data_IF_701461711816
#
_entry.id   IF_701461711816
#
_cell.length_a   1.000
_cell.length_b   1.000
_cell.length_c   1.000
_cell.angle_alpha   90.00
_cell.angle_beta   90.00
_cell.angle_gamma   90.00
#
_symmetry.space_group_name_H-M   'P 1'
#
loop_
_entity.id
_entity.type
_entity.pdbx_description
1 polymer ?
#
# COMPACT_ATOMS: atom_id res chain seq x y z
N UNK A 1 20.48 -20.32 1.33
CA UNK A 1 19.54 -20.86 1.89
C UNK A 1 18.35 -19.57 1.53
N UNK A 2 17.53 -19.51 0.05
CA UNK A 2 16.58 -18.53 0.04
C UNK A 2 15.34 -18.21 1.30
N UNK A 3 15.61 -17.24 1.66
CA UNK A 3 14.53 -17.07 2.66
C UNK A 3 13.55 -15.51 2.37
N UNK A 4 12.48 -16.22 2.27
CA UNK A 4 11.12 -15.13 1.63
C UNK A 4 10.77 -14.55 3.25
N UNK A 5 11.08 -13.09 2.87
CA UNK A 5 10.32 -12.46 4.04
C UNK A 5 9.09 -11.82 3.72
N UNK A 6 8.03 -11.52 4.05
CA UNK A 6 6.92 -10.68 4.27
C UNK A 6 6.43 -9.94 5.37
N UNK A 7 6.38 -8.61 5.27
CA UNK A 7 6.03 -7.72 5.75
C UNK A 7 4.18 -7.06 5.56
N UNK A 8 3.34 -6.97 7.13
CA UNK A 8 2.56 -6.77 6.35
C UNK A 8 2.21 -5.64 7.03
N UNK A 9 2.16 -4.18 6.26
CA UNK A 9 1.84 -2.72 6.96
C UNK A 9 0.27 -2.05 7.14
N UNK A 10 -0.06 -1.49 8.03
CA UNK A 10 -1.50 -0.78 7.65
C UNK A 10 -1.35 0.64 7.44
N UNK A 11 -2.61 0.78 6.21
CA UNK A 11 -2.16 1.89 5.44
C UNK A 11 -1.38 2.95 5.85
N UNK A 12 -1.96 3.57 7.43
CA UNK A 12 -1.15 3.96 8.18
C UNK A 12 0.07 4.42 8.20
N UNK A 13 0.74 3.41 8.35
CA UNK A 13 2.16 3.19 8.60
C UNK A 13 2.97 3.59 7.34
N UNK A 14 2.56 2.70 6.09
CA UNK A 14 2.49 3.07 4.17
C UNK A 14 2.46 4.35 4.04
N UNK A 15 1.52 5.67 4.93
CA UNK A 15 0.93 6.98 4.91
C UNK A 15 2.16 7.52 5.36
N UNK A 16 2.67 7.47 7.15
CA UNK A 16 3.35 7.83 7.04
C UNK A 16 5.10 7.64 6.69
N UNK A 17 5.30 6.84 6.10
CA UNK A 17 6.56 6.42 5.92
C UNK A 17 6.76 7.06 4.33
N UNK A 18 5.74 7.27 3.43
CA UNK A 18 5.45 7.57 2.19
C UNK A 18 5.87 9.42 2.27
N UNK A 19 5.59 10.07 3.58
CA UNK A 19 4.75 11.33 3.85
C UNK A 19 3.77 10.99 2.51
N UNK A 20 2.71 10.56 2.21
CA UNK A 20 1.81 10.98 1.70
C UNK A 20 0.32 9.74 1.37
N UNK A 21 -0.27 10.66 1.07
CA UNK A 21 -2.41 9.84 1.75
C UNK A 21 -2.09 9.10 0.87
N UNK A 22 -2.85 8.23 0.97
CA UNK A 22 -3.09 6.70 -0.16
C UNK A 22 -4.65 7.79 -0.50
N UNK A 23 -4.53 7.67 -1.95
CA UNK A 23 -5.84 8.55 -2.77
C UNK A 23 -6.24 7.35 -3.47
N UNK A 24 -7.46 7.07 -2.97
CA UNK A 24 -8.61 5.83 -3.67
C UNK A 24 -9.95 6.31 -4.65
N UNK A 25 -9.63 6.31 -5.79
CA UNK A 25 -10.31 6.32 -6.68
C UNK A 25 -11.65 5.34 -6.34
N UNK A 26 -12.67 5.61 -6.73
CA UNK A 26 -14.33 4.76 -6.43
C UNK A 26 -14.71 5.00 -8.25
N UNK A 27 -14.29 3.37 -9.22
CA UNK A 27 -14.71 3.12 -10.01
C UNK A 27 -15.94 2.51 -10.00
N UNK A 28 -17.64 3.58 -10.18
CA UNK A 28 -18.61 3.09 -10.42
C UNK A 28 -18.77 1.54 -11.44
N UNK A 29 -18.88 0.87 -11.71
CA UNK A 29 -18.84 -0.47 -13.24
C UNK A 29 -20.12 -0.62 -13.65
N UNK A 30 -21.27 -0.60 -11.79
CA UNK A 30 -22.98 -0.78 -11.90
C UNK A 30 -23.45 -0.08 -11.28
N UNK A 31 -24.71 -0.43 -10.73
CA UNK A 31 -25.70 0.29 -9.70
C UNK A 31 -25.15 -0.06 -8.41
N UNK A 32 -24.87 -1.29 -8.56
CA UNK A 32 -24.14 -2.48 -7.15
C UNK A 32 -22.65 -2.46 -7.00
N UNK A 33 -21.63 -2.20 -8.02
CA UNK A 33 -20.24 -2.32 -7.75
C UNK A 33 -19.65 -1.18 -7.80
N UNK A 34 -18.71 -1.36 -6.35
CA UNK A 34 -17.82 -0.16 -6.28
C UNK A 34 -16.19 -0.64 -6.02
N UNK A 35 -15.41 -0.48 -7.06
CA UNK A 35 -14.46 -0.48 -7.47
C UNK A 35 -13.27 0.52 -6.89
N UNK A 36 -12.91 0.70 -5.18
CA UNK A 36 -12.18 1.40 -4.54
C UNK A 36 -10.52 1.04 -4.77
N UNK A 37 -9.61 1.64 -5.73
CA UNK A 37 -8.19 1.03 -6.42
C UNK A 37 -7.31 2.21 -5.78
N UNK A 38 -6.47 1.68 -5.34
CA UNK A 38 -5.58 2.86 -4.93
C UNK A 38 -4.95 3.54 -6.39
N UNK A 39 -5.07 4.95 -6.49
CA UNK A 39 -4.68 5.43 -7.80
C UNK A 39 -3.53 6.23 -7.33
N UNK A 40 -3.24 6.58 -6.40
CA UNK A 40 -2.16 7.78 -6.28
C UNK A 40 -1.66 7.97 -4.58
N UNK A 41 -0.94 8.53 -4.26
CA UNK A 41 -0.51 8.31 -2.78
C UNK A 41 -0.54 10.62 -3.02
N UNK A 42 -0.96 11.35 -1.97
CA UNK A 42 -1.15 12.60 -2.72
C UNK A 42 -0.38 13.05 -1.47
N UNK A 43 0.92 13.87 -1.70
CA UNK A 43 2.09 14.36 -0.66
C UNK A 43 0.90 15.70 0.18
N UNK A 44 1.68 15.19 1.67
CA UNK A 44 0.97 15.69 2.81
C UNK A 44 1.45 17.27 2.70
N UNK A 45 2.75 17.75 1.97
CA UNK A 45 3.24 18.82 1.95
C UNK A 45 3.11 19.53 0.75
N UNK A 46 2.57 19.22 -0.34
CA UNK A 46 2.73 19.63 -1.53
C UNK A 46 1.16 19.44 -2.81
N UNK A 47 0.62 18.95 -2.10
CA UNK A 47 -0.92 18.10 -2.58
C UNK A 47 0.10 17.49 -4.15
N UNK A 48 1.15 17.18 -4.31
CA UNK A 48 1.56 16.62 -5.54
C UNK A 48 1.23 14.72 -5.57
N UNK A 49 0.98 14.76 -6.48
CA UNK A 49 0.43 12.93 -7.03
C UNK A 49 1.89 12.48 -7.11
N UNK A 50 2.72 11.35 -5.96
CA UNK A 50 3.59 10.66 -5.77
C UNK A 50 2.77 9.03 -6.19
N UNK A 51 3.45 8.60 -7.51
CA UNK A 51 3.26 7.27 -7.81
C UNK A 51 3.51 5.92 -6.97
N UNK A 52 2.37 5.50 -6.69
CA UNK A 52 2.35 4.33 -6.15
C UNK A 52 4.31 3.81 -5.78
N UNK A 53 4.65 3.67 -7.05
CA UNK A 53 6.27 3.02 -7.16
C UNK A 53 6.75 3.99 -6.49
N UNK A 54 6.90 5.02 -6.80
CA UNK A 54 7.71 5.86 -5.82
C UNK A 54 7.35 6.19 -4.20
N UNK A 55 6.28 6.13 -3.69
CA UNK A 55 5.71 5.80 -2.40
C UNK A 55 6.20 4.35 -1.80
N UNK A 56 6.00 3.06 -2.58
CA UNK A 56 6.31 2.60 -1.99
C UNK A 56 7.83 1.84 -1.61
N UNK A 57 8.94 2.42 -2.82
CA UNK A 57 10.26 2.95 -2.69
C UNK A 57 10.75 3.34 -1.71
N UNK A 58 9.87 5.03 -1.05
CA UNK A 58 10.07 5.23 0.17
C UNK A 58 9.60 4.64 1.93
N UNK A 59 8.90 3.86 1.67
CA UNK A 59 8.83 2.53 2.73
C UNK A 59 10.16 1.67 2.41
N UNK A 60 10.30 1.16 1.54
CA UNK A 60 11.41 -0.15 1.25
C UNK A 60 12.81 0.72 1.91
N UNK A 61 12.65 1.84 1.42
CA UNK A 61 14.18 2.59 2.04
C UNK A 61 14.30 2.99 3.21
N UNK A 62 12.92 3.40 4.32
CA UNK A 62 12.26 3.70 4.88
C UNK A 62 12.47 2.51 6.06
N UNK A 63 12.55 1.73 5.72
CA UNK A 63 12.77 -0.12 6.43
C UNK A 63 14.06 -0.18 6.40
N UNK A 64 14.87 -0.31 5.65
CA UNK A 64 16.37 -0.83 5.39
C UNK A 64 16.80 0.87 6.08
N UNK A 65 16.76 1.59 6.25
CA UNK A 65 16.95 2.96 7.37
C UNK A 65 16.99 2.43 8.64
N UNK A 66 15.71 1.70 9.33
CA UNK A 66 15.53 1.52 10.86
C UNK A 66 15.84 0.31 10.62
N UNK A 67 16.20 -0.56 9.95
CA UNK A 67 17.23 -1.99 9.95
C UNK A 67 16.06 -2.99 10.04
N UNK A 68 14.91 -2.96 9.96
CA UNK A 68 14.02 -4.03 9.50
C UNK A 68 14.22 -4.63 8.18
N UNK A 69 14.62 -4.28 7.08
CA UNK A 69 15.21 -4.81 5.85
C UNK A 69 16.36 -4.43 6.28
N UNK A 70 17.26 -5.93 5.94
CA UNK A 70 18.81 -5.73 6.05
C UNK A 70 19.08 -5.04 4.48
N UNK A 71 20.20 -4.30 4.34
CA UNK A 71 20.97 -3.19 3.96
C UNK A 71 20.93 -3.71 2.54
N UNK A 72 21.35 -5.00 2.46
CA UNK A 72 21.86 -5.85 1.60
C UNK A 72 20.66 -6.76 0.34
N UNK A 73 19.70 -6.00 1.11
CA UNK A 73 18.46 -6.42 -0.27
C UNK A 73 18.05 -5.22 -1.32
N UNK A 74 18.49 -5.97 -2.19
CA UNK A 74 17.98 -4.48 -3.38
C UNK A 74 16.70 -4.87 -3.88
N UNK A 75 15.97 -5.77 -4.19
CA UNK A 75 14.98 -6.05 -4.67
C UNK A 75 13.78 -6.29 -3.57
N UNK A 76 12.18 -5.86 -3.67
CA UNK A 76 11.41 -6.02 -3.15
C UNK A 76 10.13 -6.32 -4.22
N UNK A 77 8.89 -6.72 -3.58
CA UNK A 77 7.55 -6.83 -4.56
C UNK A 77 6.91 -6.60 -3.12
N UNK A 78 5.95 -5.48 -3.67
CA UNK A 78 4.74 -5.15 -3.28
C UNK A 78 3.04 -5.78 -3.66
N UNK A 79 2.29 -5.48 -3.03
CA UNK A 79 1.00 -6.01 -3.00
C UNK A 79 -0.31 -4.49 -2.37
N UNK A 80 -0.44 -3.74 -2.94
CA UNK A 80 -1.43 -2.87 -2.67
C UNK A 80 -2.68 -3.61 -2.20
N UNK A 81 -3.62 -3.36 -0.95
CA UNK A 81 -4.99 -4.02 -1.08
C UNK A 81 -5.62 -3.48 -2.26
N UNK A 82 -6.19 -4.67 -2.76
CA UNK A 82 -7.17 -4.94 -3.97
C UNK A 82 -8.40 -4.51 -3.05
N UNK A 83 -9.35 -3.35 -3.36
CA UNK A 83 -10.63 -3.46 -3.76
C UNK A 83 -11.50 -4.66 -4.05
N UNK A 84 -12.26 -5.24 -2.87
CA UNK A 84 -13.09 -6.39 -2.77
C UNK A 84 -14.35 -5.21 -3.28
N UNK A 85 -15.28 -6.20 -4.26
CA UNK A 85 -16.62 -6.70 -4.78
C UNK A 85 -17.54 -5.87 -3.25
N UNK A 86 -18.18 -4.88 -3.25
CA UNK A 86 -18.84 -4.35 -2.14
C UNK A 86 -19.90 -4.73 -3.05
N UNK A 87 -20.66 -6.00 -2.62
CA UNK A 87 -22.25 -6.10 -2.83
C UNK A 87 -23.05 -5.19 -0.92
N UNK A 88 -24.27 -4.43 -2.06
CA UNK A 88 -24.70 -3.84 -1.00
C UNK A 88 -25.22 -4.46 -0.05
N UNK A 89 -24.65 -4.78 1.27
CA UNK A 89 -24.87 -5.44 2.63
C UNK A 89 -24.73 -4.98 3.64
N UNK A 90 -26.40 -4.33 4.11
CA UNK A 90 -26.24 -3.82 5.53
C UNK A 90 -25.48 -4.45 6.46
N UNK A 91 -24.31 -4.29 6.63
CA UNK A 91 -23.35 -4.56 8.04
C UNK A 91 -21.92 -4.91 7.15
N UNK A 92 -21.61 -3.19 8.24
CA UNK A 92 -19.81 -3.35 8.66
C UNK A 92 -18.83 -4.32 8.97
N UNK A 93 -18.02 -4.14 7.67
CA UNK A 93 -17.03 -5.33 7.83
C UNK A 93 -15.81 -4.68 7.03
N UNK A 94 -14.65 -4.71 8.55
CA UNK A 94 -13.34 -4.24 8.16
C UNK A 94 -12.91 -5.77 7.07
N UNK A 95 -12.95 -4.70 5.69
CA UNK A 95 -11.50 -5.43 4.98
C UNK A 95 -10.48 -4.57 5.51
N UNK A 96 -9.25 -5.86 5.66
CA UNK A 96 -7.91 -5.28 6.15
C UNK A 96 -7.23 -4.53 5.09
N UNK A 97 -7.12 -3.08 5.46
CA UNK A 97 -6.48 -2.84 4.29
C UNK A 97 -4.91 -2.44 4.64
N UNK A 98 -4.49 -3.67 4.45
CA UNK A 98 -2.93 -3.87 4.50
C UNK A 98 -2.19 -3.95 3.47
N UNK A 99 -0.79 -3.09 3.26
CA UNK A 99 -0.03 -3.20 2.29
C UNK A 99 1.04 -4.84 2.50
N UNK A 100 1.07 -5.50 1.72
CA UNK A 100 1.96 -6.41 2.24
C UNK A 100 3.65 -6.25 1.00
N UNK A 101 4.67 -6.29 1.69
CA UNK A 101 6.02 -6.01 1.40
C UNK A 101 6.36 -8.02 1.18
N UNK A 102 7.24 -7.72 0.36
CA UNK A 102 7.94 -8.94 0.43
C UNK A 102 9.29 -8.90 -0.53
N UNK A 103 10.21 -9.14 0.44
CA UNK A 103 11.28 -9.59 -0.56
C UNK A 103 12.07 -11.15 -0.37
N UNK A 104 13.24 -11.44 -0.99
CA UNK A 104 14.58 -12.55 -0.68
C UNK A 104 15.62 -11.79 -0.46
N UNK A 105 16.42 -13.19 0.73
CA UNK A 105 17.75 -12.51 1.18
C UNK A 105 18.06 -14.34 1.46
#
# INVERSE_FOLDING_TARGET
>A
MNITTIIELENREVEDMARGRLVFAQEQINENIVETCVECFESEDTNEEISTEDAMQRVFDHLKDVGVIPSEVEDFSFEMPSCGQLKKAESSYDIPQKVILTYMS
#
